data_IF_340340421473
#
_entry.id   IF_340340421473
#
_cell.length_a   1.000
_cell.length_b   1.000
_cell.length_c   1.000
_cell.angle_alpha   90.00
_cell.angle_beta   90.00
_cell.angle_gamma   90.00
#
_symmetry.space_group_name_H-M   'P 1'
#
loop_
_entity.id
_entity.type
_entity.pdbx_description
1 polymer ?
#
# COMPACT_ATOMS: atom_id res chain seq x y z
N UNK A 1 21.89 -15.02 24.81
CA UNK A 1 20.67 -14.39 24.53
C UNK A 1 20.17 -15.46 23.70
N UNK A 2 19.27 -16.42 22.98
CA UNK A 2 18.62 -17.14 22.28
C UNK A 2 17.52 -16.48 21.74
N UNK A 3 17.84 -16.19 20.54
CA UNK A 3 17.09 -15.21 19.55
C UNK A 3 15.65 -16.66 19.12
N UNK A 4 14.59 -16.09 19.45
CA UNK A 4 13.74 -17.23 20.28
C UNK A 4 13.26 -17.47 18.03
N UNK A 5 13.33 -18.65 17.32
CA UNK A 5 12.68 -19.04 16.22
C UNK A 5 12.08 -18.35 15.16
N UNK A 6 11.83 -17.18 14.90
CA UNK A 6 11.00 -16.84 13.83
C UNK A 6 9.81 -17.53 13.49
N UNK A 7 8.72 -17.61 14.15
CA UNK A 7 7.78 -18.30 13.53
C UNK A 7 7.26 -17.77 11.86
N UNK A 8 7.69 -18.54 11.20
CA UNK A 8 7.15 -18.47 9.70
C UNK A 8 6.39 -18.56 9.80
N UNK A 9 4.99 -17.62 8.66
CA UNK A 9 3.57 -17.90 8.37
C UNK A 9 3.51 -18.60 7.33
N UNK A 10 2.79 -19.43 7.23
CA UNK A 10 2.41 -19.94 6.10
C UNK A 10 1.77 -19.00 4.82
N UNK A 11 1.61 -18.75 3.80
CA UNK A 11 0.94 -18.35 2.87
C UNK A 11 -0.32 -19.08 2.80
N UNK A 12 -1.22 -18.89 4.15
CA UNK A 12 -2.14 -19.15 3.71
C UNK A 12 -3.28 -17.67 3.53
N UNK A 13 -4.00 -17.93 2.51
CA UNK A 13 -5.69 -17.18 2.59
C UNK A 13 -5.68 -16.46 3.65
N UNK A 14 -5.17 -14.79 3.74
CA UNK A 14 -5.97 -14.75 5.04
C UNK A 14 -6.98 -14.42 4.40
N UNK A 15 -8.60 -14.87 4.84
CA UNK A 15 -9.72 -14.23 4.24
C UNK A 15 -9.91 -13.17 4.90
N UNK A 16 -10.23 -12.31 4.01
CA UNK A 16 -10.54 -10.84 4.56
C UNK A 16 -11.87 -10.63 5.89
N UNK A 17 -10.99 -9.59 6.46
CA UNK A 17 -11.83 -9.50 8.00
C UNK A 17 -12.94 -8.95 7.75
N UNK A 18 -14.45 -9.33 8.42
CA UNK A 18 -15.83 -8.52 8.24
C UNK A 18 -15.70 -6.76 8.60
N UNK A 19 -15.71 -6.70 8.48
CA UNK A 19 -15.81 -5.03 9.06
C UNK A 19 -16.36 -5.05 10.44
N UNK A 20 -15.95 -5.39 11.85
CA UNK A 20 -16.35 -5.90 12.95
C UNK A 20 -17.31 -4.57 13.82
N UNK A 21 -17.10 -3.33 13.40
CA UNK A 21 -17.47 -2.13 13.53
C UNK A 21 -17.79 -0.84 12.53
N UNK A 22 -19.27 -0.24 12.74
CA UNK A 22 -19.29 0.77 11.72
C UNK A 22 -18.38 1.79 12.80
N UNK A 23 -17.17 2.84 11.76
CA UNK A 23 -16.82 3.85 12.43
C UNK A 23 -17.49 5.30 11.66
N UNK A 24 -18.39 6.54 12.60
CA UNK A 24 -18.83 7.51 12.15
C UNK A 24 -17.68 8.20 11.68
N UNK A 25 -17.22 9.42 11.23
CA UNK A 25 -16.13 10.49 10.86
C UNK A 25 -16.32 10.76 12.42
N UNK A 26 -17.06 11.52 12.92
CA UNK A 26 -16.84 11.93 14.43
C UNK A 26 -16.18 11.12 14.99
N UNK A 27 -16.27 9.84 15.47
CA UNK A 27 -15.64 9.00 16.35
C UNK A 27 -14.46 9.15 15.74
N UNK A 28 -14.17 8.83 14.76
CA UNK A 28 -12.36 8.88 14.22
C UNK A 28 -11.90 9.86 14.52
N UNK A 29 -12.29 10.81 14.08
CA UNK A 29 -11.85 12.60 14.40
C UNK A 29 -11.54 12.50 16.57
N UNK A 30 -12.44 12.05 17.16
CA UNK A 30 -11.92 12.03 18.34
C UNK A 30 -10.91 11.20 18.48
N UNK A 31 -10.36 10.18 17.87
CA UNK A 31 -8.87 9.55 18.11
C UNK A 31 -7.90 10.28 17.63
N UNK A 32 -7.56 11.27 16.30
CA UNK A 32 -6.76 12.45 16.55
C UNK A 32 -7.02 13.17 17.33
N UNK A 33 -7.88 13.77 17.82
CA UNK A 33 -7.77 14.82 19.11
C UNK A 33 -7.04 13.66 20.24
N UNK A 34 -6.97 12.93 20.81
CA UNK A 34 -6.43 11.66 21.77
C UNK A 34 -4.76 12.37 21.89
N UNK A 35 -4.75 12.70 23.45
CA UNK A 35 -3.01 12.84 23.59
C UNK A 35 -2.05 12.31 22.72
N UNK A 36 -0.76 12.77 21.86
CA UNK A 36 -0.39 12.13 20.89
C UNK A 36 0.44 10.51 21.37
N UNK A 37 0.92 10.54 22.40
CA UNK A 37 1.89 9.41 23.26
C UNK A 37 1.11 8.32 23.94
N UNK A 38 -0.48 8.97 24.05
CA UNK A 38 -2.01 7.83 24.16
C UNK A 38 -2.15 6.91 23.08
N UNK A 39 -2.15 7.99 21.88
CA UNK A 39 -2.68 7.31 20.76
C UNK A 39 -1.79 6.62 19.80
N UNK A 40 -0.37 6.64 20.03
CA UNK A 40 0.82 6.03 19.26
C UNK A 40 0.50 4.58 20.60
N UNK A 41 0.22 4.35 21.86
CA UNK A 41 0.20 3.49 22.98
C UNK A 41 -1.07 2.61 22.41
N UNK A 42 -2.09 3.27 22.15
CA UNK A 42 -2.96 2.39 22.08
C UNK A 42 -3.38 1.73 20.68
N UNK A 43 -2.45 2.47 19.76
CA UNK A 43 -2.00 1.23 18.04
C UNK A 43 -1.40 0.42 18.43
N UNK A 44 0.18 0.85 19.14
CA UNK A 44 1.23 -0.08 19.25
C UNK A 44 0.37 -1.36 20.19
N UNK A 45 -0.45 -1.54 21.31
CA UNK A 45 -0.86 -2.70 21.52
C UNK A 45 -1.88 -2.99 20.74
N UNK A 46 -2.65 -2.68 19.94
CA UNK A 46 -3.84 -3.21 18.73
C UNK A 46 -3.17 -3.96 17.82
N UNK A 47 -1.76 -3.35 17.25
CA UNK A 47 -0.80 -3.90 16.33
C UNK A 47 -0.16 -5.44 17.09
N UNK A 48 0.53 -5.11 18.23
CA UNK A 48 1.44 -6.23 18.72
C UNK A 48 -0.10 -7.31 18.88
N UNK A 49 -1.28 -7.30 18.96
CA UNK A 49 -2.36 -8.42 18.94
C UNK A 49 -2.57 -8.86 17.87
N UNK A 50 -2.45 -7.79 16.46
CA UNK A 50 -2.76 -8.85 15.28
C UNK A 50 -1.52 -9.43 14.78
N UNK A 51 -0.54 -8.47 14.66
CA UNK A 51 0.87 -8.95 14.21
C UNK A 51 2.09 -8.91 14.63
N UNK A 52 2.96 -9.74 14.13
CA UNK A 52 4.71 -9.20 14.75
C UNK A 52 5.35 -8.02 14.78
N UNK A 53 4.87 -7.16 15.94
CA UNK A 53 5.74 -5.95 15.44
C UNK A 53 7.21 -5.75 15.01
N UNK A 54 8.02 -6.67 14.87
CA UNK A 54 9.33 -6.88 14.10
C UNK A 54 8.97 -7.43 12.95
N UNK A 55 7.97 -7.74 11.98
CA UNK A 55 7.69 -8.24 10.95
C UNK A 55 7.30 -7.10 9.67
N UNK A 56 7.88 -6.54 8.83
CA UNK A 56 7.96 -5.62 7.95
C UNK A 56 7.57 -6.43 6.34
N UNK A 57 6.16 -6.35 5.60
CA UNK A 57 6.05 -6.28 4.85
C UNK A 57 6.77 -5.64 3.48
N UNK A 58 8.09 -6.07 2.56
CA UNK A 58 8.19 -5.57 2.14
C UNK A 58 7.72 -5.67 0.61
N UNK A 59 7.11 -4.41 -0.36
CA UNK A 59 6.50 -4.64 -1.20
C UNK A 59 7.39 -3.12 -2.63
N UNK A 60 7.82 -4.14 -3.59
CA UNK A 60 8.36 -3.17 -4.83
C UNK A 60 7.00 -2.37 -6.10
N UNK A 61 7.35 -1.50 -6.12
CA UNK A 61 6.37 -0.74 -6.99
C UNK A 61 6.83 -0.17 -7.94
N UNK A 62 6.52 -0.63 -9.04
CA UNK A 62 7.00 0.21 -10.81
C UNK A 62 5.65 0.62 -11.90
N UNK A 63 6.23 1.42 -12.41
CA UNK A 63 5.71 2.39 -13.30
C UNK A 63 5.68 1.34 -14.58
N UNK A 64 4.81 0.99 -14.91
CA UNK A 64 4.44 -0.23 -16.37
C UNK A 64 4.39 1.05 -17.82
N UNK A 65 3.64 1.94 -17.23
CA UNK A 65 3.16 2.92 -18.62
C UNK A 65 3.31 4.31 -17.52
N UNK A 66 3.85 4.87 -17.98
CA UNK A 66 3.98 6.27 -17.56
C UNK A 66 3.56 7.66 -17.83
N UNK A 67 2.68 8.49 -17.31
CA UNK A 67 2.44 9.69 -18.01
C UNK A 67 1.27 9.33 -18.50
N UNK A 68 1.14 10.56 -19.43
CA UNK A 68 -0.31 10.80 -20.16
C UNK A 68 -2.03 10.22 -19.52
N UNK A 69 -1.81 10.41 -18.42
CA UNK A 69 -3.06 10.14 -17.84
C UNK A 69 -4.42 11.11 -18.08
N UNK A 70 -5.34 10.62 -18.13
CA UNK A 70 -6.41 11.64 -19.12
C UNK A 70 -7.07 12.08 -17.79
N UNK A 71 -6.78 11.52 -16.53
CA UNK A 71 -7.62 12.22 -15.36
C UNK A 71 -6.37 13.42 -14.77
N UNK A 72 -6.95 14.41 -13.95
CA UNK A 72 -6.65 15.59 -13.37
C UNK A 72 -6.35 16.03 -12.04
N UNK A 73 -6.13 14.16 -11.32
CA UNK A 73 -5.83 14.30 -10.01
C UNK A 73 -4.94 14.96 -9.70
N UNK A 74 -5.27 16.45 -8.49
CA UNK A 74 -4.49 17.88 -8.67
C UNK A 74 -3.23 17.64 -7.92
N UNK A 75 -2.64 16.17 -7.68
CA UNK A 75 -1.47 15.90 -6.82
C UNK A 75 -0.83 14.94 -7.81
N UNK A 76 -1.20 14.32 -8.59
CA UNK A 76 -0.74 13.29 -9.59
C UNK A 76 0.66 14.02 -11.19
N UNK A 77 1.58 13.93 -11.23
CA UNK A 77 2.27 14.63 -12.34
C UNK A 77 2.12 13.59 -13.22
N UNK A 78 1.74 12.69 -13.37
CA UNK A 78 1.20 12.06 -14.39
C UNK A 78 0.13 12.16 -15.54
N UNK A 79 -0.94 13.24 -14.91
CA UNK A 79 -1.81 13.69 -15.42
C UNK A 79 -1.27 14.65 -16.59
N UNK A 80 -2.33 14.73 -17.78
CA UNK A 80 -2.27 15.02 -19.28
C UNK A 80 -2.71 16.39 -18.76
N UNK A 81 -3.39 16.76 -17.47
CA UNK A 81 -4.01 18.22 -17.52
C UNK A 81 -2.65 19.28 -16.72
N UNK A 82 -1.43 18.56 -16.19
CA UNK A 82 -0.42 19.14 -15.49
C UNK A 82 0.48 19.62 -16.47
N UNK A 83 1.13 20.50 -16.33
CA UNK A 83 2.79 21.00 -16.64
C UNK A 83 3.75 20.44 -16.27
N UNK A 84 4.24 19.63 -15.84
CA UNK A 84 5.00 18.68 -15.27
C UNK A 84 6.12 18.02 -16.57
N UNK A 85 7.37 17.86 -15.85
CA UNK A 85 8.42 17.83 -17.08
C UNK A 85 8.49 16.06 -16.97
N UNK A 86 7.42 15.39 -16.77
CA UNK A 86 7.02 13.84 -17.21
C UNK A 86 6.48 13.57 -18.54
N UNK A 87 7.30 13.38 -19.25
CA UNK A 87 7.38 12.08 -20.52
C UNK A 87 6.35 11.44 -20.47
N UNK A 88 5.21 11.07 -21.74
CA UNK A 88 4.33 10.15 -22.15
C UNK A 88 5.21 8.91 -22.31
N UNK A 89 5.29 7.60 -21.59
CA UNK A 89 5.61 6.24 -22.17
C UNK A 89 4.79 5.38 -22.89
N UNK A 90 5.09 4.69 -24.01
CA UNK A 90 4.54 3.77 -23.82
C UNK A 90 3.93 2.39 -22.75
N UNK A 91 3.37 0.86 -22.41
CA UNK A 91 3.54 0.33 -22.14
C UNK A 91 5.08 -0.69 -21.99
N UNK A 92 4.98 -0.80 -21.17
CA UNK A 92 6.50 -1.94 -21.02
C UNK A 92 6.68 -3.10 -21.54
N UNK A 93 7.71 -3.58 -22.40
CA UNK A 93 7.60 -4.89 -22.52
C UNK A 93 7.68 -6.20 -21.70
N UNK A 94 6.54 -7.21 -21.59
CA UNK A 94 6.69 -8.18 -20.65
C UNK A 94 7.84 -8.32 -19.64
N UNK A 95 8.97 -8.69 -20.69
CA UNK A 95 10.19 -9.34 -20.37
C UNK A 95 11.46 -8.51 -19.74
N UNK A 96 10.62 -7.25 -19.80
CA UNK A 96 11.87 -6.13 -18.99
C UNK A 96 10.95 -5.47 -17.66
N UNK A 97 10.08 -6.55 -17.98
CA UNK A 97 9.03 -6.17 -16.23
C UNK A 97 9.37 -7.59 -15.48
N UNK A 98 9.55 -8.38 -16.00
CA UNK A 98 10.16 -10.03 -15.73
C UNK A 98 11.30 -9.82 -15.17
N UNK A 99 12.17 -9.63 -16.02
CA UNK A 99 13.66 -9.17 -15.16
C UNK A 99 13.88 -8.26 -13.96
N UNK A 100 12.86 -6.90 -14.36
CA UNK A 100 12.92 -5.81 -12.90
C UNK A 100 12.40 -6.62 -11.36
N UNK A 101 11.18 -7.55 -11.70
CA UNK A 101 10.40 -8.47 -10.86
C UNK A 101 11.11 -9.95 -9.82
N UNK A 102 12.31 -10.35 -10.78
CA UNK A 102 13.20 -11.56 -10.47
C UNK A 102 14.67 -10.58 -9.33
N UNK A 103 14.95 -9.22 -9.78
CA UNK A 103 15.93 -8.32 -9.16
C UNK A 103 14.83 -8.00 -8.07
N UNK A 104 13.74 -7.49 -7.72
CA UNK A 104 13.19 -7.09 -6.61
C UNK A 104 12.71 -8.55 -5.54
N UNK A 105 12.66 -9.24 -6.28
CA UNK A 105 12.87 -10.80 -5.28
C UNK A 105 13.95 -11.00 -4.75
N UNK A 106 14.96 -11.07 -5.68
CA UNK A 106 16.32 -11.31 -5.16
C UNK A 106 16.73 -10.46 -3.82
N UNK A 107 16.46 -9.28 -3.83
CA UNK A 107 15.93 -8.21 -2.90
C UNK A 107 15.50 -8.26 -1.57
N UNK A 108 14.40 -9.46 -1.93
CA UNK A 108 13.40 -9.80 -0.44
C UNK A 108 12.19 -8.80 -0.67
N UNK A 109 11.88 -8.15 -1.82
CA UNK A 109 10.77 -8.01 -1.64
C UNK A 109 9.65 -9.54 -2.18
N UNK A 110 8.76 -9.18 -1.66
CA UNK A 110 7.76 -10.63 -1.41
C UNK A 110 6.23 -10.30 -2.01
N UNK A 111 6.33 -8.65 -2.37
CA UNK A 111 5.29 -8.36 -3.27
C UNK A 111 5.76 -7.43 -4.36
N UNK A 112 5.19 -7.77 -5.97
CA UNK A 112 5.63 -6.97 -7.11
C UNK A 112 4.02 -6.07 -7.29
N UNK A 113 3.89 -4.92 -6.90
CA UNK A 113 2.98 -3.79 -7.31
C UNK A 113 3.39 -3.12 -8.91
N UNK A 114 2.10 -3.19 -9.41
CA UNK A 114 2.49 -2.20 -11.09
C UNK A 114 1.68 -1.20 -11.01
N UNK A 115 2.16 -0.77 -11.75
CA UNK A 115 1.16 0.79 -11.51
C UNK A 115 0.94 1.32 -13.47
N UNK A 116 -0.32 1.67 -14.20
CA UNK A 116 -0.75 2.58 -15.35
C UNK A 116 -1.11 3.81 -15.27
N UNK A 117 -0.19 4.71 -15.92
CA UNK A 117 -1.09 6.21 -16.25
C UNK A 117 -1.60 5.88 -17.05
N UNK A 118 -3.51 5.87 -16.80
CA UNK A 118 -3.95 5.76 -17.73
C UNK A 118 -5.59 5.69 -16.51
N UNK A 119 -7.01 6.05 -17.37
CA UNK A 119 -8.26 6.07 -16.66
C UNK A 119 -8.51 4.97 -16.25
N UNK A 120 -8.41 3.44 -16.73
CA UNK A 120 -9.12 2.03 -17.06
C UNK A 120 -8.03 1.71 -18.07
N UNK A 121 -8.04 0.65 -18.45
CA UNK A 121 -7.60 -0.60 -19.09
C UNK A 121 -8.61 -0.29 -20.25
N UNK A 122 -8.38 -0.24 -21.72
CA UNK A 122 -9.14 -0.63 -22.44
C UNK A 122 -9.30 -2.07 -22.90
N UNK A 123 -10.58 -2.44 -23.48
CA UNK A 123 -10.63 -4.31 -23.91
C UNK A 123 -9.51 -5.06 -24.52
N UNK A 124 -8.66 -3.80 -25.26
CA UNK A 124 -7.67 -4.46 -26.19
C UNK A 124 -6.05 -4.83 -25.13
N UNK A 125 -6.36 -3.65 -23.64
CA UNK A 125 -5.09 -3.71 -23.02
C UNK A 125 -5.26 -5.29 -21.93
N UNK A 126 -6.11 -5.63 -21.98
CA UNK A 126 -6.68 -6.65 -20.88
C UNK A 126 -5.95 -7.86 -20.97
N UNK A 127 -5.61 -8.25 -22.55
CA UNK A 127 -4.86 -9.38 -22.67
C UNK A 127 -3.28 -9.31 -22.26
N UNK A 128 -3.17 -7.81 -22.70
CA UNK A 128 -1.20 -8.33 -22.34
C UNK A 128 -1.32 -7.57 -20.77
N UNK A 129 -2.31 -7.50 -20.15
CA UNK A 129 -1.86 -6.80 -18.85
C UNK A 129 -2.10 -8.27 -17.82
N UNK A 130 -2.77 -9.27 -18.21
CA UNK A 130 -3.33 -10.68 -18.39
C UNK A 130 -2.01 -11.35 -18.13
N UNK A 131 -0.96 -11.33 -19.41
CA UNK A 131 0.07 -12.18 -19.50
C UNK A 131 1.31 -11.18 -18.55
N UNK A 132 1.45 -10.11 -18.13
CA UNK A 132 2.39 -9.45 -16.95
C UNK A 132 2.19 -10.25 -16.21
N UNK A 133 0.77 -10.02 -15.28
CA UNK A 133 0.60 -10.33 -14.43
C UNK A 133 0.63 -12.17 -14.18
N UNK A 134 0.21 -13.15 -15.16
CA UNK A 134 0.85 -13.92 -15.11
C UNK A 134 2.11 -14.57 -14.65
N UNK A 135 2.93 -13.85 -15.78
CA UNK A 135 4.38 -13.73 -15.92
C UNK A 135 5.22 -13.61 -14.75
N UNK A 136 4.74 -12.13 -13.69
CA UNK A 136 5.31 -12.02 -12.67
C UNK A 136 4.85 -13.21 -11.51
N UNK A 137 3.46 -13.47 -11.80
CA UNK A 137 3.24 -14.00 -10.29
C UNK A 137 3.25 -15.75 -10.89
N UNK A 138 3.99 -16.36 -12.19
CA UNK A 138 4.99 -17.41 -11.90
C UNK A 138 6.39 -17.30 -11.35
N UNK A 139 7.03 -16.15 -10.76
CA UNK A 139 8.23 -16.19 -9.94
C UNK A 139 7.76 -16.58 -8.66
N UNK A 140 6.33 -16.55 -8.43
CA UNK A 140 6.06 -17.06 -6.84
C UNK A 140 5.98 -15.89 -6.17
N UNK A 141 5.74 -14.33 -6.18
CA UNK A 141 5.27 -13.21 -5.79
C UNK A 141 4.10 -13.11 -5.67
N UNK A 142 3.36 -12.17 -4.53
CA UNK A 142 1.96 -11.75 -4.58
C UNK A 142 2.14 -10.25 -5.69
N UNK A 143 1.51 -10.36 -6.31
CA UNK A 143 0.84 -9.62 -7.72
C UNK A 143 -0.02 -8.46 -7.13
N UNK A 144 0.49 -7.18 -7.32
CA UNK A 144 -0.14 -6.19 -7.01
C UNK A 144 -0.50 -5.14 -8.12
N UNK A 145 -2.17 -4.95 -8.73
CA UNK A 145 -2.43 -4.30 -9.71
C UNK A 145 -2.73 -2.64 -9.36
N UNK A 146 -2.07 -1.48 -10.27
CA UNK A 146 -2.99 -0.11 -9.71
C UNK A 146 -3.29 0.38 -11.29
N UNK A 147 -4.38 -0.49 -11.90
CA UNK A 147 -4.93 -0.30 -13.37
C UNK A 147 -5.77 1.04 -13.70
N UNK A 148 -6.13 1.51 -12.65
CA UNK A 148 -7.50 2.51 -12.82
C UNK A 148 -8.71 2.34 -12.79
N UNK A 149 -9.81 2.33 -13.43
CA UNK A 149 -10.92 2.06 -12.84
C UNK A 149 -11.51 0.73 -13.99
N UNK A 150 -11.97 0.09 -13.40
CA UNK A 150 -12.28 -1.44 -14.29
C UNK A 150 -13.57 -1.38 -14.50
N UNK A 151 -13.76 -1.67 -15.68
CA UNK A 151 -15.43 -2.25 -16.65
C UNK A 151 -15.53 -4.00 -16.41
N UNK A 152 -16.74 -4.10 -16.36
CA UNK A 152 -17.66 -5.43 -16.07
C UNK A 152 -16.35 -6.62 -16.58
N UNK A 153 -16.63 -7.50 -15.77
CA UNK A 153 -15.51 -8.98 -16.39
C UNK A 153 -14.14 -8.53 -16.20
N UNK A 154 -13.52 -7.40 -16.12
CA UNK A 154 -11.77 -7.54 -16.09
C UNK A 154 -11.02 -7.39 -14.31
N UNK A 155 -12.10 -7.32 -13.34
CA UNK A 155 -11.62 -8.24 -12.30
C UNK A 155 -11.52 -8.91 -12.39
N UNK A 156 -12.31 -10.24 -13.01
CA UNK A 156 -12.08 -11.51 -12.84
C UNK A 156 -11.15 -12.00 -14.09
N UNK A 157 -10.58 -11.50 -15.13
CA UNK A 157 -9.86 -11.90 -15.98
C UNK A 157 -8.31 -11.49 -15.25
N UNK A 158 -8.36 -10.82 -14.50
CA UNK A 158 -7.07 -10.33 -13.53
C UNK A 158 -6.58 -11.50 -12.51
N UNK A 159 -7.93 -11.66 -11.99
CA UNK A 159 -7.97 -12.60 -11.02
C UNK A 159 -7.29 -14.18 -11.67
N UNK A 160 -8.23 -14.57 -12.73
CA UNK A 160 -8.05 -15.62 -13.49
C UNK A 160 -6.25 -15.63 -14.04
N UNK A 161 -5.63 -14.62 -14.34
CA UNK A 161 -4.61 -14.28 -14.93
C UNK A 161 -3.36 -14.56 -13.16
N UNK A 162 -4.12 -14.60 -12.25
CA UNK A 162 -3.31 -15.02 -11.03
C UNK A 162 -2.89 -13.30 -10.20
N UNK A 163 -3.76 -12.15 -10.14
CA UNK A 163 -3.54 -11.13 -10.04
C UNK A 163 -4.20 -11.63 -8.25
N UNK A 164 -3.18 -11.00 -7.15
CA UNK A 164 -3.68 -11.06 -5.47
C UNK A 164 -4.48 -10.05 -5.35
N UNK A 165 -3.85 -8.09 -5.56
CA UNK A 165 -4.38 -7.49 -4.98
C UNK A 165 -4.52 -6.31 -6.07
N UNK A 166 -5.74 -5.58 -6.30
CA UNK A 166 -6.04 -5.06 -6.84
C UNK A 166 -6.00 -3.65 -6.08
N UNK A 167 -5.23 -2.65 -6.27
CA UNK A 167 -4.82 -1.31 -5.78
C UNK A 167 -5.80 0.10 -6.30
N UNK A 168 -6.59 0.34 -5.51
CA UNK A 168 -7.29 1.79 -5.94
C UNK A 168 -7.63 2.61 -4.92
N UNK A 169 -6.63 3.73 -4.55
CA UNK A 169 -7.12 4.66 -3.19
C UNK A 169 -8.43 5.05 -3.55
N UNK A 170 -8.80 5.20 -2.47
CA UNK A 170 -10.16 6.54 -2.29
C UNK A 170 -9.39 7.94 -2.14
N UNK A 171 -8.08 8.44 -1.53
CA UNK A 171 -7.26 9.20 -1.95
C UNK A 171 -7.44 10.67 -1.03
N UNK A 172 -8.80 11.02 -0.41
CA UNK A 172 -9.42 11.76 0.18
C UNK A 172 -10.45 11.68 0.90
N UNK A 173 -11.07 12.55 1.97
CA UNK A 173 -11.99 12.62 2.47
C UNK A 173 -13.56 12.42 0.90
N UNK A 174 -14.37 11.75 1.33
CA UNK A 174 -15.82 11.95 -0.10
C UNK A 174 -16.19 13.04 0.23
N UNK A 175 -16.58 13.45 1.21
CA UNK A 175 -17.25 15.64 0.94
C UNK A 175 -15.85 16.53 0.22
N UNK A 176 -14.73 15.97 0.13
CA UNK A 176 -13.95 17.12 -0.42
C UNK A 176 -13.25 16.21 -1.56
N UNK A 177 -13.79 15.03 -1.69
CA UNK A 177 -13.08 14.44 -3.14
C UNK A 177 -12.78 15.32 -4.67
N UNK A 178 -13.99 16.21 -4.75
CA UNK A 178 -14.57 16.97 -5.92
C UNK A 178 -13.53 17.87 -5.77
N UNK A 179 -12.89 17.99 -4.69
CA UNK A 179 -12.13 19.75 -4.75
C UNK A 179 -10.49 19.17 -5.39
N UNK A 180 -10.35 17.94 -5.17
CA UNK A 180 -9.32 17.09 -5.55
C UNK A 180 -8.95 16.92 -6.79
N UNK A 181 -10.26 16.19 -7.55
CA UNK A 181 -10.62 15.17 -8.94
C UNK A 181 -11.73 15.99 -9.01
N UNK A 182 -11.73 15.98 -10.84
CA UNK A 182 -13.19 16.76 -11.49
C UNK A 182 -13.67 15.60 -12.50
N UNK A 183 -12.18 15.28 -12.98
CA UNK A 183 -12.67 14.02 -14.07
C UNK A 183 -12.82 12.83 -14.00
N UNK A 184 -13.50 12.37 -12.53
CA UNK A 184 -14.11 11.03 -11.95
C UNK A 184 -14.76 11.48 -10.69
N UNK A 185 -15.33 10.64 -10.12
CA UNK A 185 -16.17 10.94 -8.72
C UNK A 185 -15.70 10.09 -7.80
N UNK A 186 -15.90 10.05 -6.60
CA UNK A 186 -15.79 9.13 -5.22
C UNK A 186 -16.21 7.95 -5.83
N UNK A 187 -17.41 8.16 -5.96
CA UNK A 187 -18.65 6.62 -6.55
C UNK A 187 -18.04 6.11 -7.52
N UNK A 188 -17.60 5.96 -8.47
CA UNK A 188 -16.66 5.58 -9.33
C UNK A 188 -15.29 4.78 -8.75
N UNK A 189 -14.35 5.00 -7.45
CA UNK A 189 -13.91 4.16 -6.93
C UNK A 189 -14.43 3.51 -6.65
N UNK A 190 -15.71 3.52 -5.50
CA UNK A 190 -16.34 2.62 -4.95
C UNK A 190 -17.07 1.98 -5.54
N UNK A 191 -17.36 1.65 -7.13
CA UNK A 191 -17.52 1.21 -7.70
C UNK A 191 -16.73 -0.07 -8.28
N UNK A 192 -15.47 0.59 -8.52
CA UNK A 192 -14.27 -0.19 -9.07
C UNK A 192 -14.31 -1.59 -8.14
N UNK A 193 -13.46 -0.97 -6.95
CA UNK A 193 -13.56 -1.29 -5.54
C UNK A 193 -14.63 -2.74 -5.19
N UNK A 194 -15.62 -2.68 -5.77
CA UNK A 194 -16.77 -3.32 -5.32
C UNK A 194 -16.73 -4.58 -6.63
N UNK A 195 -16.00 -4.22 -7.78
CA UNK A 195 -16.06 -5.24 -8.81
C UNK A 195 -14.87 -5.91 -8.45
N UNK A 196 -14.20 -5.44 -7.95
CA UNK A 196 -12.65 -6.16 -7.12
C UNK A 196 -13.41 -7.12 -6.05
N UNK A 197 -13.76 -6.88 -5.29
CA UNK A 197 -14.13 -7.74 -4.46
C UNK A 197 -15.19 -8.87 -4.80
N UNK A 198 -15.92 -8.48 -5.85
CA UNK A 198 -16.82 -9.50 -6.43
C UNK A 198 -16.08 -10.51 -7.17
N UNK A 199 -14.88 -10.16 -7.79
CA UNK A 199 -13.56 -11.23 -8.73
C UNK A 199 -13.17 -12.06 -7.30
N UNK A 200 -13.04 -11.98 -5.91
CA UNK A 200 -12.15 -12.75 -5.56
C UNK A 200 -10.98 -11.98 -5.27
N UNK A 201 -10.85 -10.46 -5.20
CA UNK A 201 -9.45 -9.99 -5.30
C UNK A 201 -9.19 -9.71 -4.08
N UNK A 202 -8.45 -9.21 -3.47
CA UNK A 202 -7.93 -8.50 -2.38
C UNK A 202 -7.31 -7.27 -2.48
N UNK A 203 -8.10 -6.55 -1.36
CA UNK A 203 -8.29 -4.86 -2.01
C UNK A 203 -6.90 -4.15 -1.39
N UNK A 204 -6.13 -3.45 -1.75
CA UNK A 204 -5.12 -2.55 -1.57
C UNK A 204 -5.69 -1.06 -2.02
N UNK A 205 -6.11 -0.56 -0.49
CA UNK A 205 -6.65 0.70 -0.47
C UNK A 205 -6.57 2.13 0.39
N UNK A 206 -6.18 3.28 0.15
CA UNK A 206 -5.83 4.30 1.23
C UNK A 206 -5.72 5.59 0.38
N UNK A 207 -4.67 6.22 1.19
CA UNK A 207 -5.28 7.75 0.61
C UNK A 207 -3.49 8.55 0.46
N UNK A 208 -3.61 9.57 0.22
CA UNK A 208 -2.82 10.37 0.83
C UNK A 208 -3.40 12.04 1.61
N UNK A 209 -2.26 12.59 2.25
CA UNK A 209 -2.13 13.34 3.05
C UNK A 209 -1.60 14.31 3.15
N UNK A 210 -1.37 15.69 3.58
CA UNK A 210 -0.84 16.54 3.49
C UNK A 210 -1.22 17.55 2.27
N UNK A 211 -2.34 17.50 1.50
CA UNK A 211 -3.23 17.54 1.05
C UNK A 211 -3.73 19.24 1.35
N UNK A 212 -3.42 19.90 2.26
CA UNK A 212 -4.38 21.01 2.71
C UNK A 212 -5.32 20.56 3.94
N UNK A 213 -5.44 19.36 3.94
CA UNK A 213 -6.65 19.21 4.43
C UNK A 213 -6.68 18.86 5.99
N UNK A 214 -8.06 18.93 6.69
CA UNK A 214 -7.86 19.29 8.22
C UNK A 214 -8.58 17.80 8.84
N UNK A 215 -7.88 17.94 10.27
CA UNK A 215 -8.20 16.22 10.74
C UNK A 215 -10.02 15.59 10.83
N UNK A 216 -10.74 16.44 10.87
CA UNK A 216 -12.35 15.88 10.23
C UNK A 216 -12.03 15.61 8.55
N UNK A 217 -11.27 16.22 7.82
CA UNK A 217 -11.53 15.44 6.81
C UNK A 217 -10.10 13.97 6.35
N UNK A 218 -9.27 14.16 7.24
CA UNK A 218 -8.40 13.00 7.48
C UNK A 218 -9.36 12.08 8.22
N UNK A 219 -9.95 12.17 9.05
CA UNK A 219 -10.69 11.29 9.75
C UNK A 219 -12.19 10.61 8.62
N UNK A 220 -12.91 11.44 7.63
CA UNK A 220 -13.38 11.05 7.33
C UNK A 220 -13.15 9.99 5.85
N UNK A 221 -11.76 10.59 5.13
CA UNK A 221 -10.97 9.58 4.66
C UNK A 221 -10.57 8.01 5.44
N UNK A 222 -10.02 7.93 6.86
CA UNK A 222 -9.90 6.74 7.27
C UNK A 222 -10.79 5.53 7.50
N UNK A 223 -12.28 7.06 8.09
CA UNK A 223 -13.71 6.42 8.20
C UNK A 223 -14.15 5.51 6.98
N UNK A 224 -14.32 6.47 6.04
CA UNK A 224 -14.64 5.33 4.24
C UNK A 224 -13.82 4.01 4.74
N UNK A 225 -12.24 3.91 4.39
CA UNK A 225 -11.67 3.04 4.48
C UNK A 225 -12.08 2.34 5.41
N UNK A 226 -12.34 2.45 6.38
CA UNK A 226 -12.23 1.37 7.93
C UNK A 226 -13.51 0.98 7.37
N UNK A 227 -14.78 1.48 6.72
CA UNK A 227 -16.13 0.63 6.50
C UNK A 227 -16.46 0.46 5.32
N UNK A 228 -15.10 -0.08 4.56
CA UNK A 228 -15.41 -1.04 3.32
C UNK A 228 -15.74 -2.10 3.92
N UNK A 229 -16.18 -3.39 3.29
CA UNK A 229 -17.01 -4.17 4.23
C UNK A 229 -16.46 -5.31 3.20
N UNK A 230 -15.59 -6.48 2.85
CA UNK A 230 -14.44 -6.22 3.85
C UNK A 230 -14.02 -5.59 3.87
N UNK A 231 -13.24 -4.94 5.04
CA UNK A 231 -11.67 -4.08 5.29
C UNK A 231 -10.83 -4.30 4.19
N UNK A 232 -10.07 -3.07 4.08
CA UNK A 232 -8.83 -3.52 3.16
C UNK A 232 -7.84 -4.23 3.60
N UNK A 233 -7.20 -5.20 2.96
CA UNK A 233 -5.86 -6.25 3.46
C UNK A 233 -4.93 -5.39 3.50
N UNK A 234 -4.58 -4.27 2.87
CA UNK A 234 -3.70 -3.13 2.61
C UNK A 234 -3.60 -1.72 2.28
N UNK A 235 -3.51 -1.02 3.44
CA UNK A 235 -3.74 0.18 3.46
C UNK A 235 -2.90 1.26 3.27
N UNK A 236 -2.21 1.50 1.89
CA UNK A 236 -1.60 2.93 2.02
C UNK A 236 -1.62 4.26 2.46
N UNK A 237 -0.72 5.07 3.21
CA UNK A 237 -0.85 6.48 3.66
C UNK A 237 0.34 6.39 2.85
N UNK A 238 -0.28 7.50 2.11
CA UNK A 238 0.80 7.99 1.49
C UNK A 238 1.35 9.77 1.58
N UNK A 239 2.42 10.55 2.40
CA UNK A 239 2.41 11.82 2.55
C UNK A 239 2.80 12.54 1.13
N UNK A 240 1.96 13.64 0.50
CA UNK A 240 2.12 14.49 -0.63
C UNK A 240 3.59 14.92 -1.21
N UNK A 241 3.83 14.29 -2.14
CA UNK A 241 5.12 14.60 -2.92
C UNK A 241 4.31 15.73 -3.26
N UNK A 242 5.26 16.77 -3.52
CA UNK A 242 4.80 18.10 -3.91
C UNK A 242 5.78 18.02 -5.21
N UNK A 243 5.24 18.14 -6.11
CA UNK A 243 6.12 18.32 -7.53
C UNK A 243 5.37 19.55 -8.60
N UNK A 244 6.34 20.03 -8.75
CA UNK A 244 6.39 21.35 -9.94
C UNK A 244 5.49 21.53 -10.94
N UNK A 245 4.65 22.01 -10.86
CA UNK A 245 3.72 22.07 -12.02
C UNK A 245 2.29 21.45 -12.13
N UNK A 246 2.04 20.84 -10.85
CA UNK A 246 0.92 19.89 -10.11
C UNK A 246 0.25 21.52 -9.65
N UNK A 247 -1.57 21.24 -9.28
CA UNK A 247 -1.60 21.82 -8.75
C UNK A 247 -1.72 22.53 -6.87
N UNK A 248 -1.18 21.32 -6.22
CA UNK A 248 -0.55 20.91 -4.78
C UNK A 248 0.86 20.68 -4.74
N UNK A 249 1.71 21.56 -5.95
CA UNK A 249 2.63 21.92 -5.61
C UNK A 249 3.30 22.99 -4.57
N UNK A 250 3.00 23.58 -4.06
CA UNK A 250 2.76 24.58 -2.87
C UNK A 250 1.86 24.43 -1.22
N UNK A 251 1.77 23.43 -1.29
CA UNK A 251 0.66 22.73 -0.61
C UNK A 251 1.70 22.90 1.06
N UNK A 252 1.18 23.50 2.15
CA UNK A 252 1.70 23.57 3.17
C UNK A 252 2.39 21.83 3.92
N UNK A 253 3.29 22.30 4.51
CA UNK A 253 3.89 20.93 4.93
C UNK A 253 2.98 20.24 6.09
N UNK A 254 2.84 19.52 5.53
CA UNK A 254 2.28 18.25 7.23
C UNK A 254 2.99 18.26 8.43
N UNK A 255 2.18 18.70 9.27
CA UNK A 255 3.52 18.22 10.42
C UNK A 255 3.48 16.91 10.91
N UNK A 256 4.42 16.66 10.90
CA UNK A 256 5.20 14.80 11.73
C UNK A 256 4.23 14.33 12.55
N UNK A 257 4.07 14.95 13.02
CA UNK A 257 2.55 14.43 14.63
C UNK A 257 1.80 13.58 13.76
N UNK A 258 1.12 14.76 12.74
CA UNK A 258 -0.64 14.95 12.33
C UNK A 258 -0.17 13.34 11.10
N UNK A 259 0.83 13.18 10.74
CA UNK A 259 1.12 11.80 10.06
C UNK A 259 1.46 10.59 10.64
N UNK A 260 2.05 10.42 11.76
CA UNK A 260 1.96 9.53 13.09
C UNK A 260 0.68 9.38 13.10
N UNK A 261 -0.12 10.10 13.60
CA UNK A 261 -1.50 10.33 14.27
C UNK A 261 -2.49 9.81 13.10
N UNK A 262 -2.13 9.65 11.73
CA UNK A 262 -3.05 9.12 10.48
C UNK A 262 -2.70 7.42 10.65
N UNK A 263 -1.62 7.28 11.18
CA UNK A 263 -0.74 5.65 10.78
C UNK A 263 -1.45 5.59 11.99
N UNK A 264 -1.43 5.88 13.39
CA UNK A 264 -2.04 5.32 14.59
C UNK A 264 -3.67 4.93 14.46
N UNK A 265 -4.00 6.01 13.66
CA UNK A 265 -5.59 6.07 13.76
C UNK A 265 -6.55 5.19 12.62
N UNK A 266 -5.31 5.23 11.75
CA UNK A 266 -5.31 4.15 10.50
C UNK A 266 -5.49 2.41 11.33
N UNK A 267 -3.94 1.98 12.17
CA UNK A 267 -4.18 0.87 12.79
C UNK A 267 -5.36 0.59 14.06
N UNK A 268 -6.44 1.52 14.79
CA UNK A 268 -6.93 1.25 15.22
C UNK A 268 -7.64 0.79 14.94
N UNK A 269 -9.01 1.49 14.03
CA UNK A 269 -9.75 1.24 12.84
C UNK A 269 -10.00 0.16 11.67
N UNK A 270 -8.63 -0.07 11.45
CA UNK A 270 -8.44 -1.26 10.39
C UNK A 270 -6.85 -2.24 11.11
N UNK A 271 -7.75 -3.09 11.91
CA UNK A 271 -6.43 -3.60 12.91
C UNK A 271 -5.71 -5.10 12.17
N UNK A 272 -6.50 -5.05 11.16
CA UNK A 272 -6.03 -6.88 10.38
C UNK A 272 -5.77 -6.17 9.37
N UNK A 273 -5.37 -4.83 8.63
CA UNK A 273 -4.89 -4.56 7.84
C UNK A 273 -3.18 -4.23 7.47
N UNK A 274 -2.50 -4.30 6.78
CA UNK A 274 -0.91 -4.11 6.61
C UNK A 274 -1.22 -2.26 6.26
N UNK A 275 -0.62 -1.62 7.25
CA UNK A 275 -0.50 -0.25 7.19
C UNK A 275 0.75 -0.08 6.50
N UNK A 276 0.69 0.81 4.95
CA UNK A 276 1.88 1.02 4.60
C UNK A 276 2.51 2.66 4.82
N UNK A 277 3.46 2.25 5.12
CA UNK A 277 4.27 3.75 4.55
C UNK A 277 4.24 3.43 3.07
N UNK A 278 3.65 4.77 2.31
CA UNK A 278 3.83 4.38 0.62
C UNK A 278 5.01 6.22 0.01
N UNK A 279 4.20 6.74 -0.48
CA UNK A 279 5.21 7.93 -0.78
C UNK A 279 5.48 8.89 0.09
N UNK A 280 6.54 9.61 0.07
CA UNK A 280 6.88 10.80 0.91
C UNK A 280 8.11 10.21 1.91
N UNK A 281 8.24 8.88 1.87
CA UNK A 281 9.51 8.80 2.71
C UNK A 281 10.94 9.20 2.66
N UNK A 282 11.47 9.70 1.28
CA UNK A 282 12.56 10.19 1.31
C UNK A 282 12.70 11.26 2.14
N UNK A 283 11.47 12.40 2.17
CA UNK A 283 11.47 13.34 3.34
C UNK A 283 11.21 12.92 4.79
N UNK A 284 11.02 11.91 5.04
CA UNK A 284 11.18 11.59 6.44
C UNK A 284 12.07 11.23 7.37
N UNK A 285 12.81 11.98 8.47
CA UNK A 285 13.38 11.60 9.00
C UNK A 285 13.63 10.39 9.94
N UNK A 286 14.45 9.36 9.82
CA UNK A 286 14.51 7.88 10.65
C UNK A 286 13.36 7.22 11.73
N UNK A 287 13.70 8.71 12.61
CA UNK A 287 12.94 8.87 14.02
C UNK A 287 11.57 8.66 13.46
N UNK A 288 11.13 9.87 12.57
CA UNK A 288 9.89 9.57 12.49
C UNK A 288 8.88 8.74 11.58
N UNK A 289 10.01 8.03 10.82
CA UNK A 289 9.72 6.37 10.16
C UNK A 289 9.84 5.61 11.53
N UNK A 290 10.56 5.45 12.46
CA UNK A 290 10.37 4.36 13.97
C UNK A 290 9.32 4.96 14.34
N UNK A 291 8.79 5.79 14.70
CA UNK A 291 7.08 6.55 15.00
C UNK A 291 6.30 6.02 14.29
N UNK A 292 6.40 5.86 13.01
CA UNK A 292 5.29 5.22 12.75
C UNK A 292 5.07 3.52 12.61
N UNK A 293 6.48 3.09 12.82
CA UNK A 293 6.09 1.24 13.20
C UNK A 293 5.69 1.12 14.38
N UNK A 294 6.25 2.15 15.59
CA UNK A 294 5.67 2.22 16.43
C UNK A 294 4.15 2.31 16.63
N UNK A 295 3.59 3.48 16.12
CA UNK A 295 1.95 3.67 15.40
C UNK A 295 1.24 2.34 14.91
N UNK A 296 2.53 1.47 14.17
CA UNK A 296 1.38 -0.03 13.51
C UNK A 296 1.18 0.12 12.18
N UNK A 297 2.52 0.95 11.22
CA UNK A 297 2.97 0.76 10.30
C UNK A 297 3.24 -0.90 10.43
N UNK A 298 3.44 -1.59 9.62
CA UNK A 298 3.81 -2.91 9.10
C UNK A 298 4.10 -3.08 7.76
N UNK A 299 4.16 -2.13 6.77
CA UNK A 299 4.86 -2.50 5.48
C UNK A 299 5.48 -1.38 4.71
N UNK A 300 6.16 -1.49 3.97
CA UNK A 300 7.07 -0.29 3.39
C UNK A 300 6.92 -0.78 1.19
N UNK A 301 6.90 0.49 1.24
CA UNK A 301 7.53 0.47 -0.46
C UNK A 301 8.88 0.30 -0.35
N UNK A 302 9.77 -0.65 -1.27
CA UNK A 302 11.03 -0.79 -0.67
C UNK A 302 11.72 -0.47 -2.38
N UNK A 303 12.74 -0.36 -2.45
CA UNK A 303 13.60 0.26 -3.81
C UNK A 303 13.46 1.67 -4.30
N UNK A 304 14.70 1.74 -5.12
CA UNK A 304 14.83 3.38 -4.91
C UNK A 304 13.84 4.20 -5.72
N UNK A 305 12.59 3.89 -6.72
CA UNK A 305 11.95 4.74 -6.70
C UNK A 305 10.69 4.07 -7.14
N UNK A 306 9.31 4.69 -6.39
CA UNK A 306 8.09 4.56 -6.85
C UNK A 306 7.78 4.69 -8.02
N UNK A 307 6.26 4.74 -8.91
CA UNK A 307 5.45 5.32 -9.85
C UNK A 307 6.75 6.16 -10.06
N UNK A 308 6.72 7.50 -9.65
CA UNK A 308 7.19 8.95 -10.67
C UNK A 308 8.52 9.35 -9.51
N UNK A 309 8.36 9.24 -8.29
CA UNK A 309 9.10 9.63 -7.35
C UNK A 309 10.08 8.93 -6.79
N UNK A 310 10.99 9.72 -6.10
CA UNK A 310 11.52 9.14 -5.14
C UNK A 310 11.25 8.19 -4.64
N UNK A 311 11.98 7.19 -3.52
CA UNK A 311 12.14 6.34 -2.31
C UNK A 311 13.21 6.15 -1.54
N UNK A 312 13.57 6.10 -0.38
CA UNK A 312 14.80 5.59 0.44
C UNK A 312 15.10 4.35 -0.41
N UNK A 313 16.62 4.63 -0.42
CA UNK A 313 17.36 3.75 -1.31
C UNK A 313 17.27 2.03 -0.70
N UNK A 314 17.51 1.21 -0.54
CA UNK A 314 17.83 -0.09 -0.51
C UNK A 314 19.01 -0.30 1.21
N UNK A 315 19.69 0.36 0.58
CA UNK A 315 20.50 0.22 1.49
C UNK A 315 20.07 1.06 2.93
N UNK A 316 19.69 2.54 2.69
CA UNK A 316 18.78 3.23 3.45
C UNK A 316 18.16 2.52 4.17
N UNK A 317 17.19 1.61 3.76
CA UNK A 317 15.64 0.80 4.05
C UNK A 317 16.64 -0.22 5.19
N UNK A 318 17.64 -1.18 4.68
CA UNK A 318 18.35 -2.11 5.20
C UNK A 318 18.64 -1.73 6.72
N UNK A 319 19.52 -0.68 6.36
CA UNK A 319 20.05 -0.40 8.00
C UNK A 319 19.16 0.63 8.66
N UNK A 320 17.96 1.31 8.49
CA UNK A 320 16.70 1.33 9.57
C UNK A 320 16.35 0.32 9.62
N UNK A 321 15.97 -0.81 9.36
CA UNK A 321 15.54 -2.06 10.18
C UNK A 321 16.30 -2.66 10.69
N UNK A 322 17.30 -2.65 10.84
CA UNK A 322 18.24 -3.19 11.27
C UNK A 322 19.04 -2.37 12.26
N UNK A 323 18.79 -1.07 12.43
CA UNK A 323 18.54 0.12 13.81
C UNK A 323 17.73 -0.37 14.55
N UNK A 324 16.16 -0.63 14.21
CA UNK A 324 14.59 -1.13 14.82
C UNK A 324 14.60 -2.73 14.95
N UNK A 325 15.86 -3.21 14.90
CA UNK A 325 15.46 -4.67 15.13
C UNK A 325 14.18 -5.46 13.93
N UNK A 326 14.14 -4.81 12.89
CA UNK A 326 12.63 -5.14 12.48
C UNK A 326 13.88 -5.98 10.96
N UNK A 327 12.78 -6.64 10.61
CA UNK A 327 13.01 -7.82 9.77
C UNK A 327 12.20 -8.01 8.44
N UNK A 328 12.20 -8.45 7.07
CA UNK A 328 11.72 -8.54 6.28
C UNK A 328 9.98 -9.60 6.23
N UNK A 329 9.20 -9.65 6.11
CA UNK A 329 7.49 -10.65 6.03
C UNK A 329 8.39 -11.72 5.09
N UNK A 330 8.96 -12.50 5.69
CA UNK A 330 9.13 -14.14 4.63
C UNK A 330 8.06 -14.89 4.31
N UNK A 331 7.34 -15.20 3.30
CA UNK A 331 6.93 -16.20 2.85
C UNK A 331 7.14 -17.54 2.71
N UNK A 332 7.03 -18.41 3.06
CA UNK A 332 7.33 -19.68 3.05
C UNK A 332 6.15 -20.23 1.80
N UNK A 333 6.84 -21.06 0.69
CA UNK A 333 6.21 -21.94 -0.29
C UNK A 333 5.78 -23.49 0.48
N UNK A 334 4.67 -23.65 0.57
CA UNK A 334 4.03 -24.97 1.40
C UNK A 334 5.31 -26.43 1.41
N UNK A 335 5.65 -26.14 0.50
CA UNK A 335 7.06 -27.28 0.48
C UNK A 335 7.72 -27.16 0.83
N UNK A 336 8.30 -25.78 1.59
CA UNK A 336 9.82 -25.51 2.48
C UNK A 336 9.49 -25.42 3.97
N UNK A 337 8.07 -25.46 4.29
CA UNK A 337 7.25 -25.75 5.76
C UNK A 337 7.31 -27.02 6.04
N UNK A 338 7.24 -27.75 4.86
CA UNK A 338 7.05 -29.14 5.56
C UNK A 338 8.51 -29.63 5.73
N UNK A 339 9.77 -29.76 4.82
CA UNK A 339 10.65 -29.63 4.99
C UNK A 339 11.31 -29.06 6.60
N UNK A 340 10.97 -28.06 7.11
CA UNK A 340 11.16 -27.58 7.81
C UNK A 340 11.20 -27.97 8.99
N UNK A 341 9.88 -28.15 9.11
CA UNK A 341 9.47 -29.52 10.32
C UNK A 341 9.80 -30.62 10.12
N UNK A 342 10.54 -31.27 9.23
CA UNK A 342 11.03 -32.93 9.57
C UNK A 342 12.36 -32.39 10.02
N UNK A 343 13.53 -31.51 10.14
CA UNK A 343 14.52 -30.95 10.80
C UNK A 343 14.37 -31.70 12.41
N UNK A 344 15.20 -32.74 12.87
CA UNK A 344 15.01 -32.95 14.64
C UNK A 344 15.05 -32.10 15.25
N UNK A 345 14.27 -31.30 16.04
CA UNK A 345 14.86 -30.76 17.04
C UNK A 345 15.94 -31.13 18.03
N UNK A 346 16.77 -30.17 18.19
CA UNK A 346 18.31 -30.89 18.95
C UNK A 346 17.74 -30.50 20.42
N UNK A 347 17.39 -31.75 20.90
CA UNK A 347 17.41 -31.95 21.94
C UNK A 347 18.65 -31.24 22.90
N UNK A 348 18.75 -30.14 23.65
CA UNK A 348 19.76 -29.29 24.61
C UNK A 348 19.43 -29.93 25.48
N UNK A 349 19.96 -30.94 25.92
CA UNK A 349 19.62 -31.55 27.97
C UNK A 349 20.53 -30.65 28.18
N UNK A 350 19.88 -30.07 29.37
CA UNK A 350 21.11 -29.18 30.51
C UNK A 350 21.25 -29.81 31.80
#
# INVERSE_FOLDING_TARGET
MTVSPVALRRQTERKPHPTARYWKKCDVEALFDLPFLDLVFQAAEIHRSHFNPREIQLSTLMSIKTGGCPEDCAYCPQSAHHNTNLGKEQMMDVDEIVEKAKIAKSRGASRFCMGAAWRGPKPKDVAVVSEIISAVKGLGMEVCGTFGMLEDGMAEDFKKAGLDYYNHNLDTDPDRYNDIIHTRKHEDRMDTLGKVRNAGLKVCCGGIVGMNESRAERAGLIASLANLDPQPESVPINQLVKVEGTPLADAEDLDWTEFVRTIAVARITMPHSYVRLSAGRSNMPESMQAMCFMAGANSIFYGDKLLTTENPDEDGDRLLMEKLDLYPLRFELEEEYEAAQETPKIKVDY
#
